data_IF_018603217652
#
_entry.id   IF_018603217652
#
_cell.length_a   1.000
_cell.length_b   1.000
_cell.length_c   1.000
_cell.angle_alpha   90.00
_cell.angle_beta   90.00
_cell.angle_gamma   90.00
#
_symmetry.space_group_name_H-M   'P 1'
#
loop_
_entity.id
_entity.type
_entity.pdbx_description
1 polymer ?
#
# COMPACT_ATOMS: atom_id res chain seq x y z
N UNK A 1 -5.39 -31.84 -8.48
CA UNK A 1 -5.52 -31.59 -9.52
C UNK A 1 -3.82 -31.42 -10.14
N UNK A 2 -3.90 -30.38 -11.58
CA UNK A 2 -2.43 -29.97 -12.20
C UNK A 2 -2.96 -28.68 -12.64
N UNK A 3 -2.10 -27.35 -11.88
CA UNK A 3 -2.58 -26.29 -12.75
C UNK A 3 -1.60 -26.12 -13.81
N UNK A 4 -1.87 -25.70 -14.81
CA UNK A 4 -0.41 -25.33 -15.85
C UNK A 4 -0.31 -23.55 -15.13
N UNK A 5 1.32 -23.68 -15.98
CA UNK A 5 1.50 -22.04 -15.78
C UNK A 5 1.20 -21.19 -17.02
N UNK A 6 0.41 -19.94 -15.66
CA UNK A 6 -0.35 -18.90 -16.53
C UNK A 6 0.88 -17.78 -16.96
N UNK A 7 1.16 -17.09 -17.80
CA UNK A 7 2.02 -16.19 -18.28
C UNK A 7 1.09 -14.67 -18.92
N UNK A 8 1.46 -13.47 -18.55
CA UNK A 8 0.92 -12.42 -18.87
C UNK A 8 1.55 -11.52 -19.23
N UNK A 9 2.19 -11.06 -20.15
CA UNK A 9 3.04 -10.01 -20.80
C UNK A 9 2.70 -9.16 -22.08
N UNK A 10 3.44 -8.15 -22.10
CA UNK A 10 3.12 -6.89 -22.95
C UNK A 10 3.58 -7.09 -24.54
N UNK A 11 3.11 -6.36 -25.16
CA UNK A 11 3.71 -6.06 -26.44
C UNK A 11 4.93 -6.31 -26.98
N UNK A 12 6.11 -6.26 -26.10
CA UNK A 12 7.50 -6.64 -26.02
C UNK A 12 7.71 -7.92 -25.85
N UNK A 13 7.00 -8.86 -25.39
CA UNK A 13 7.07 -10.25 -25.00
C UNK A 13 7.58 -9.87 -23.47
N UNK A 14 7.68 -8.58 -22.76
CA UNK A 14 8.17 -8.48 -21.29
C UNK A 14 7.17 -9.31 -20.19
N UNK A 15 7.38 -9.91 -19.31
CA UNK A 15 6.29 -10.69 -18.50
C UNK A 15 5.93 -9.80 -17.60
N UNK A 16 4.73 -9.46 -17.39
CA UNK A 16 4.33 -9.24 -16.03
C UNK A 16 3.84 -9.77 -14.78
N UNK A 17 3.51 -10.50 -15.22
CA UNK A 17 3.19 -12.40 -14.01
C UNK A 17 3.08 -13.39 -14.82
N UNK A 18 3.79 -14.16 -13.96
CA UNK A 18 4.03 -15.55 -14.06
C UNK A 18 3.40 -16.49 -12.61
N UNK A 19 2.35 -17.02 -12.96
CA UNK A 19 2.47 -18.46 -11.78
C UNK A 19 2.61 -19.27 -11.40
N UNK A 20 3.76 -20.00 -12.14
CA UNK A 20 4.29 -21.27 -12.03
C UNK A 20 3.33 -22.38 -12.45
N UNK A 21 3.69 -23.55 -12.55
CA UNK A 21 3.05 -24.85 -12.30
C UNK A 21 2.96 -25.32 -10.56
N UNK A 22 1.25 -25.79 -10.88
CA UNK A 22 1.45 -26.23 -8.76
C UNK A 22 0.44 -27.46 -9.40
N UNK A 23 0.74 -28.28 -8.64
CA UNK A 23 -0.01 -29.72 -8.33
C UNK A 23 -0.50 -29.92 -6.91
N UNK A 24 -2.00 -30.41 -7.01
CA UNK A 24 -1.85 -31.44 -5.53
C UNK A 24 -3.82 -30.35 -5.55
N UNK A 25 -4.04 -30.11 -4.35
CA UNK A 25 -5.06 -29.15 -3.98
C UNK A 25 -5.05 -28.09 -4.06
N UNK A 26 -5.70 -27.70 -5.52
CA UNK A 26 -4.64 -26.26 -5.91
C UNK A 26 -6.26 -25.40 -6.42
N UNK A 27 -6.29 -24.07 -6.83
CA UNK A 27 -7.67 -23.18 -7.16
C UNK A 27 -7.55 -23.20 -8.70
N UNK A 28 -8.07 -23.81 -9.67
CA UNK A 28 -8.06 -22.78 -10.90
C UNK A 28 -8.06 -21.08 -10.88
N UNK A 29 -7.56 -21.11 -11.79
CA UNK A 29 -6.98 -19.46 -12.56
C UNK A 29 -8.37 -18.92 -12.54
N UNK A 30 -8.81 -17.96 -12.23
CA UNK A 30 -9.81 -17.20 -12.54
C UNK A 30 -9.91 -16.57 -14.40
N UNK A 31 -11.14 -16.52 -14.75
CA UNK A 31 -10.83 -16.43 -15.89
C UNK A 31 -10.58 -14.63 -16.29
N UNK A 32 -9.25 -13.98 -17.24
CA UNK A 32 -9.11 -13.11 -17.34
C UNK A 32 -9.70 -12.41 -18.72
N UNK A 33 -11.00 -11.85 -18.57
CA UNK A 33 -11.40 -11.28 -19.86
C UNK A 33 -11.67 -9.85 -20.06
N UNK A 34 -10.13 -9.39 -19.83
CA UNK A 34 -9.78 -8.26 -20.01
C UNK A 34 -8.65 -7.53 -19.22
N UNK A 35 -7.64 -7.10 -19.49
CA UNK A 35 -6.53 -6.46 -19.07
C UNK A 35 -6.25 -4.51 -19.01
N UNK A 36 -6.67 -4.06 -17.94
CA UNK A 36 -6.73 -2.50 -17.87
C UNK A 36 -5.42 -1.64 -17.36
N UNK A 37 -5.05 -0.87 -17.97
CA UNK A 37 -3.65 -0.23 -17.39
C UNK A 37 -4.11 0.98 -17.02
N UNK A 38 -3.46 1.98 -15.74
CA UNK A 38 -4.03 3.43 -15.53
C UNK A 38 -2.52 3.62 -14.76
N UNK A 39 -1.84 5.17 -15.57
CA UNK A 39 -0.81 5.69 -14.58
C UNK A 39 -1.58 6.79 -13.30
N UNK A 40 -0.59 6.44 -12.57
CA UNK A 40 -0.83 7.10 -11.50
C UNK A 40 0.25 8.63 -11.30
N UNK A 41 -0.52 9.55 -10.84
CA UNK A 41 0.96 10.96 -11.28
C UNK A 41 1.63 10.84 -9.83
N UNK A 42 2.81 11.38 -9.56
CA UNK A 42 4.49 11.23 -8.80
C UNK A 42 3.37 12.04 -7.94
N UNK A 43 3.79 11.60 -6.63
CA UNK A 43 3.31 12.19 -5.76
C UNK A 43 1.58 12.64 -5.36
N UNK A 44 0.62 11.83 -5.93
CA UNK A 44 -0.84 11.55 -5.91
C UNK A 44 -0.71 11.13 -4.80
N UNK A 45 -0.09 10.25 -4.01
CA UNK A 45 -0.17 9.63 -2.95
C UNK A 45 0.68 8.81 -1.68
N UNK A 46 0.41 9.39 -0.95
CA UNK A 46 1.55 9.79 0.80
C UNK A 46 1.37 7.85 0.47
N UNK A 47 2.15 6.97 0.07
CA UNK A 47 3.27 5.92 0.32
C UNK A 47 3.66 5.27 1.83
N UNK A 48 3.93 6.19 2.63
CA UNK A 48 4.37 6.15 4.18
C UNK A 48 3.38 5.77 4.51
N UNK A 49 1.95 6.37 4.33
CA UNK A 49 0.82 5.71 5.25
C UNK A 49 -0.32 5.06 4.59
N UNK A 50 -0.09 5.11 2.83
CA UNK A 50 -0.96 3.99 2.46
C UNK A 50 -0.72 2.96 1.55
N UNK A 51 -1.42 2.12 1.31
CA UNK A 51 -0.69 0.98 -0.27
C UNK A 51 -2.31 0.76 -0.65
N UNK A 52 -1.57 0.41 -2.02
CA UNK A 52 -2.99 0.32 -2.76
C UNK A 52 -3.09 -0.79 -2.71
N UNK A 53 -4.38 -1.69 -2.52
CA UNK A 53 -5.14 -2.91 -2.49
C UNK A 53 -5.86 -3.19 -3.79
N UNK A 54 -6.17 -2.41 -4.37
CA UNK A 54 -7.41 -2.48 -5.84
C UNK A 54 -7.31 -1.11 -6.66
N UNK A 55 -8.23 -1.18 -7.41
CA UNK A 55 -8.83 -0.30 -8.34
C UNK A 55 -10.19 -0.23 -8.36
N UNK A 56 -10.69 0.70 -8.27
CA UNK A 56 -11.98 1.21 -8.57
C UNK A 56 -11.82 1.02 -9.81
N UNK A 57 -13.40 -0.07 -10.56
CA UNK A 57 -12.95 0.19 -11.83
C UNK A 57 -14.29 1.22 -12.49
N UNK A 58 -15.03 1.70 -12.16
CA UNK A 58 -16.06 2.90 -12.47
C UNK A 58 -15.42 4.00 -12.24
N UNK A 59 -14.70 4.45 -11.30
CA UNK A 59 -13.73 5.72 -11.03
C UNK A 59 -12.40 5.64 -11.63
N UNK A 60 -11.52 4.21 -12.28
CA UNK A 60 -10.41 4.43 -12.28
C UNK A 60 -9.10 4.98 -11.15
N UNK A 61 -10.25 5.20 -9.81
CA UNK A 61 -9.56 5.52 -8.51
C UNK A 61 -8.48 4.22 -7.81
N UNK A 62 -7.39 4.45 -7.44
CA UNK A 62 -6.88 3.51 -6.67
C UNK A 62 -7.35 3.36 -4.79
N UNK A 63 -7.93 2.59 -4.54
CA UNK A 63 -8.27 2.02 -3.33
C UNK A 63 -7.45 1.71 -2.39
N UNK A 64 -7.04 2.76 -1.69
CA UNK A 64 -5.86 2.93 -0.21
C UNK A 64 -6.34 1.73 0.58
N UNK A 65 -5.35 1.44 1.50
CA UNK A 65 -5.60 1.11 2.55
C UNK A 65 -4.17 1.66 3.84
N UNK A 66 -4.71 2.05 4.99
CA UNK A 66 -3.92 2.70 5.55
C UNK A 66 -3.02 1.68 6.31
N UNK A 67 -1.67 1.99 6.19
CA UNK A 67 -0.27 1.06 6.49
C UNK A 67 -0.48 1.38 8.32
N UNK A 68 -1.12 0.43 8.54
CA UNK A 68 -0.73 0.51 10.08
C UNK A 68 0.62 0.79 11.04
N UNK A 69 0.46 2.15 11.65
CA UNK A 69 1.69 2.37 12.39
C UNK A 69 1.93 1.82 13.66
N UNK A 70 2.73 0.77 13.91
CA UNK A 70 2.87 0.35 15.06
C UNK A 70 3.50 0.84 15.96
N UNK A 71 3.44 2.56 16.52
CA UNK A 71 4.17 3.13 17.55
C UNK A 71 4.35 2.18 19.00
N UNK A 72 5.56 2.20 19.31
CA UNK A 72 5.90 1.00 20.20
C UNK A 72 5.40 1.81 21.94
N UNK A 73 4.83 1.24 23.02
CA UNK A 73 4.89 2.09 24.40
C UNK A 73 6.02 2.70 24.48
N UNK A 74 7.08 2.55 24.31
CA UNK A 74 8.30 3.47 24.67
C UNK A 74 8.63 4.73 23.93
N UNK A 75 8.15 4.47 22.53
CA UNK A 75 8.02 5.54 21.70
C UNK A 75 6.77 6.45 21.57
N UNK A 76 5.63 6.12 22.31
CA UNK A 76 4.73 6.78 22.50
C UNK A 76 4.79 7.75 24.22
N UNK A 77 5.35 7.02 24.69
CA UNK A 77 5.96 7.24 25.70
C UNK A 77 6.92 8.67 26.11
N UNK A 78 8.19 8.41 25.17
CA UNK A 78 8.82 9.52 24.67
C UNK A 78 7.70 10.75 23.89
N UNK A 79 6.82 10.74 22.88
CA UNK A 79 6.09 11.67 22.67
C UNK A 79 5.50 12.26 23.58
N UNK A 80 4.75 11.90 24.20
CA UNK A 80 4.29 12.25 25.54
C UNK A 80 5.30 13.36 26.66
N UNK A 81 6.52 12.32 26.64
CA UNK A 81 7.29 13.30 27.37
C UNK A 81 7.99 14.79 26.44
N UNK A 82 8.03 14.14 25.49
CA UNK A 82 8.72 15.75 24.23
C UNK A 82 6.93 16.73 24.09
N UNK A 83 6.06 16.32 24.23
CA UNK A 83 4.87 17.27 24.19
C UNK A 83 4.87 18.27 25.44
N UNK A 84 5.30 17.66 26.69
CA UNK A 84 5.05 17.88 28.05
C UNK A 84 6.02 18.87 28.38
N UNK A 85 7.07 18.70 27.58
CA UNK A 85 8.40 19.69 27.35
C UNK A 85 8.04 20.88 26.45
N UNK A 86 7.73 20.58 25.38
CA UNK A 86 6.96 21.51 24.51
C UNK A 86 6.28 22.39 25.61
N UNK A 87 5.45 22.41 25.74
CA UNK A 87 4.16 22.95 26.27
C UNK A 87 4.42 23.71 27.01
N UNK A 88 5.69 22.98 28.14
CA UNK A 88 6.17 23.86 29.50
C UNK A 88 6.72 24.92 28.93
N UNK A 89 7.95 24.87 28.12
CA UNK A 89 8.79 25.92 27.41
C UNK A 89 7.69 26.76 26.76
N UNK A 90 7.08 26.58 26.16
CA UNK A 90 5.86 27.81 25.61
C UNK A 90 5.04 28.41 26.89
N UNK A 91 5.01 27.79 28.17
CA UNK A 91 4.24 28.58 29.00
C UNK A 91 5.27 29.44 29.62
N UNK A 92 6.54 28.97 29.74
CA UNK A 92 7.84 29.67 30.54
C UNK A 92 8.26 30.98 29.17
N UNK A 93 8.18 30.63 28.05
CA UNK A 93 8.36 31.69 26.90
C UNK A 93 7.71 32.66 26.98
N UNK A 94 6.40 32.47 26.96
CA UNK A 94 5.13 33.12 27.13
C UNK A 94 4.81 33.54 25.39
N UNK A 95 4.59 31.91 24.50
CA UNK A 95 3.66 31.88 23.60
C UNK A 95 4.56 32.82 22.00
N UNK A 96 5.16 32.22 21.51
CA UNK A 96 5.00 32.77 20.00
C UNK A 96 4.28 32.65 19.66
N UNK A 97 3.38 33.21 19.14
CA UNK A 97 2.32 33.01 17.94
C UNK A 97 3.19 34.27 17.02
#
# INVERSE_FOLDING_TARGET
MNRANRIIYDQTGKILLQTGEATGDILEHDEITELHCIDIEYGSIDYTKNRITGINIETKEPILEEIPIFVSEEEKRIQELENQLLLNENEKVGGLL
#
